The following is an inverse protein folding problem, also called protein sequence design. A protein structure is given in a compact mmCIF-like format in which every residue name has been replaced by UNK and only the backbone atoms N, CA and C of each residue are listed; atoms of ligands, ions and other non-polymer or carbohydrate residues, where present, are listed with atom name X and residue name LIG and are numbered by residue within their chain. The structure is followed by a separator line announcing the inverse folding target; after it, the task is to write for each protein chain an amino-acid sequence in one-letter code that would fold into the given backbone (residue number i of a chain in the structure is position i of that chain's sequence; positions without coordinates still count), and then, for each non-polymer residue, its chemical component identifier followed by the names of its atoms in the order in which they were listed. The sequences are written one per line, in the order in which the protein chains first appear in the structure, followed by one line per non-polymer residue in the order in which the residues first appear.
data_IF_581564021395
#
_entry.id   IF_581564021395
#
_cell.length_a   1.000
_cell.length_b   1.000
_cell.length_c   1.000
_cell.angle_alpha   90.00
_cell.angle_beta   90.00
_cell.angle_gamma   90.00
#
_symmetry.space_group_name_H-M   'P 1'
#
loop_
_entity.id
_entity.type
_entity.pdbx_description
1 polymer ?
#
# COMPACT_ATOMS: atom_id res chain seq x y z
N UNK A 1 14.69 -17.17 -5.92
CA UNK A 1 13.04 -17.37 -7.40
C UNK A 1 12.84 -15.62 -7.11
N UNK A 2 11.96 -15.23 -8.17
CA UNK A 2 11.49 -13.91 -8.37
C UNK A 2 9.70 -14.41 -7.88
N UNK A 3 8.90 -13.21 -7.56
CA UNK A 3 7.52 -13.45 -6.93
C UNK A 3 6.90 -12.80 -8.40
N UNK A 4 5.72 -13.25 -8.42
CA UNK A 4 5.02 -12.34 -9.32
C UNK A 4 3.66 -11.64 -8.40
N UNK A 5 3.43 -11.53 -7.14
CA UNK A 5 2.97 -10.48 -6.49
C UNK A 5 2.98 -10.60 -5.32
N UNK A 6 3.08 -9.62 -4.11
CA UNK A 6 3.12 -9.25 -3.22
C UNK A 6 1.81 -8.77 -2.55
N UNK A 7 1.20 -9.46 -1.59
CA UNK A 7 0.01 -9.00 -0.98
C UNK A 7 0.33 -8.05 0.64
N UNK A 8 0.08 -7.00 0.67
CA UNK A 8 0.33 -6.16 1.51
C UNK A 8 -1.37 -6.20 2.16
N UNK A 9 -2.18 -6.67 3.76
CA UNK A 9 -2.86 -6.58 4.19
C UNK A 9 -3.17 -5.77 5.60
N UNK A 10 -3.30 -4.48 5.71
CA UNK A 10 -3.51 -4.25 7.68
C UNK A 10 -2.30 -3.81 8.15
N UNK A 11 -1.32 -3.77 7.49
CA UNK A 11 0.52 -3.67 7.90
C UNK A 11 1.11 -2.85 7.05
N UNK A 12 0.59 -2.10 6.11
CA UNK A 12 1.35 -1.13 5.02
C UNK A 12 1.72 0.09 6.30
N UNK A 13 0.77 0.46 7.07
CA UNK A 13 0.83 1.55 8.01
C UNK A 13 1.73 1.26 9.20
N UNK A 14 2.18 -0.16 9.54
CA UNK A 14 3.34 -0.20 10.18
C UNK A 14 4.54 -0.40 9.72
N UNK A 15 4.36 0.27 8.30
CA UNK A 15 6.35 0.21 8.19
C UNK A 15 6.90 1.74 8.47
N UNK A 16 7.93 1.41 9.21
CA UNK A 16 8.40 2.25 9.96
C UNK A 16 9.93 3.58 8.58
N UNK A 17 10.52 2.05 8.08
CA UNK A 17 11.66 2.33 6.87
C UNK A 17 10.67 2.04 5.63
N UNK A 18 9.35 2.53 5.08
CA UNK A 18 8.65 2.22 3.67
C UNK A 18 9.56 2.05 2.76
N UNK A 19 10.69 2.92 2.15
CA UNK A 19 11.53 3.19 1.17
C UNK A 19 12.82 2.23 1.24
N UNK A 20 12.82 1.31 2.56
CA UNK A 20 13.76 0.18 2.58
C UNK A 20 13.03 -1.26 2.43
N UNK A 21 11.62 -1.47 2.84
CA UNK A 21 10.83 -2.10 2.81
C UNK A 21 10.51 -2.27 0.91
N UNK A 22 9.88 -0.94 0.10
CA UNK A 22 9.92 -1.32 -1.41
C UNK A 22 11.13 -1.89 -2.13
N UNK A 23 12.06 -1.04 -1.46
CA UNK A 23 13.42 -0.96 -1.83
C UNK A 23 14.00 -2.97 -2.28
N UNK A 24 13.12 -3.41 -1.41
CA UNK A 24 13.62 -4.83 -1.21
C UNK A 24 12.18 -5.65 -1.96
N UNK A 25 11.36 -5.53 -1.34
CA UNK A 25 10.07 -5.93 -2.44
C UNK A 25 10.04 -5.95 -4.43
N UNK A 26 10.98 -4.72 -4.42
CA UNK A 26 11.60 -4.09 -6.26
C UNK A 26 12.43 -5.15 -6.21
N UNK A 27 13.37 -5.88 -5.41
CA UNK A 27 14.48 -6.67 -6.40
C UNK A 27 13.22 -7.89 -5.47
N UNK A 28 12.76 -8.35 -4.82
CA UNK A 28 12.27 -10.03 -4.95
C UNK A 28 10.91 -9.82 -6.09
N UNK A 29 10.76 -8.83 -6.52
CA UNK A 29 9.57 -8.70 -7.52
C UNK A 29 9.90 -9.26 -8.89
N UNK A 30 9.46 -10.16 -10.22
CA UNK A 30 9.71 -10.05 -11.22
C UNK A 30 9.46 -8.97 -12.14
N UNK A 31 9.87 -8.33 -13.22
CA UNK A 31 9.66 -7.11 -14.27
C UNK A 31 7.94 -7.17 -14.26
N UNK A 32 7.25 -6.49 -14.35
CA UNK A 32 5.85 -6.14 -14.24
C UNK A 32 5.01 -6.98 -13.13
N UNK A 33 6.12 -7.63 -11.87
CA UNK A 33 4.98 -8.15 -10.70
C UNK A 33 4.64 -6.72 -9.63
N UNK A 34 3.60 -7.39 -9.26
CA UNK A 34 2.74 -6.36 -8.55
C UNK A 34 2.53 -6.24 -7.16
N UNK A 35 2.21 -4.72 -6.32
CA UNK A 35 2.15 -5.06 -4.73
C UNK A 35 0.58 -4.99 -5.12
N UNK A 36 -0.22 -5.69 -4.08
CA UNK A 36 -1.94 -5.57 -4.08
C UNK A 36 -1.63 -5.13 -2.36
N UNK A 37 -1.99 -3.49 -2.36
CA UNK A 37 -2.38 -3.04 -1.16
C UNK A 37 -3.68 -2.76 -0.26
N UNK A 38 -3.91 -3.68 0.71
CA UNK A 38 -4.88 -3.40 1.46
C UNK A 38 -4.80 -2.75 2.58
N UNK A 39 -5.30 -1.43 3.06
CA UNK A 39 -5.42 -0.86 4.18
C UNK A 39 -6.36 0.25 4.62
N UNK A 40 -6.19 1.06 5.71
CA UNK A 40 -7.53 1.18 6.02
C UNK A 40 -8.12 2.58 5.51
N UNK A 41 -8.68 2.91 5.34
CA UNK A 41 -9.46 4.58 5.11
C UNK A 41 -9.19 5.32 6.49
N UNK A 42 -8.29 6.40 6.30
CA UNK A 42 -8.07 7.41 7.60
C UNK A 42 -8.77 9.02 7.16
N UNK A 43 -10.11 9.21 7.27
CA UNK A 43 -10.72 10.03 7.04
C UNK A 43 -11.03 10.81 8.24
N UNK A 44 -10.94 12.45 8.40
CA UNK A 44 -11.22 12.96 9.43
C UNK A 44 -13.14 12.69 9.89
N UNK A 45 -13.61 13.03 10.77
CA UNK A 45 -14.81 12.95 10.82
C UNK A 45 -15.58 11.64 10.33
N UNK A 46 -15.16 10.74 9.36
CA UNK A 46 -15.73 9.33 8.85
C UNK A 46 -14.80 8.17 9.41
N UNK A 47 -13.66 8.59 9.71
CA UNK A 47 -12.99 6.66 10.56
C UNK A 47 -13.36 6.68 11.87
N UNK A 48 -13.15 5.74 12.50
CA UNK A 48 -12.88 5.57 13.91
C UNK A 48 -11.81 6.32 14.67
N UNK A 49 -12.05 5.93 15.92
CA UNK A 49 -10.89 6.69 16.51
C UNK A 49 -9.74 5.88 16.70
N UNK A 50 -9.74 4.82 16.88
CA UNK A 50 -8.56 3.61 16.90
C UNK A 50 -8.44 3.50 15.07
N UNK A 51 -8.60 3.53 13.77
CA UNK A 51 -7.90 4.12 13.19
C UNK A 51 -7.20 5.68 12.96
N UNK A 52 -7.95 6.36 13.56
CA UNK A 52 -7.10 7.70 13.34
C UNK A 52 -6.10 7.79 14.66
N UNK A 53 -6.07 7.00 15.34
CA UNK A 53 -4.85 7.29 16.12
C UNK A 53 -3.58 6.06 15.84
N UNK A 54 -4.22 4.82 15.28
CA UNK A 54 -2.87 3.87 15.10
C UNK A 54 -2.84 4.26 13.31
N UNK A 55 -3.24 4.17 12.67
CA UNK A 55 -2.83 4.40 11.25
C UNK A 55 -2.10 5.10 10.55
N UNK A 56 -1.14 5.58 10.53
CA UNK A 56 0.42 6.48 10.26
C UNK A 56 -0.28 7.63 9.32
N UNK A 57 -0.83 7.48 8.33
CA UNK A 57 -1.88 8.26 7.27
C UNK A 57 -2.66 7.65 6.42
N UNK A 58 -2.97 9.08 5.76
CA UNK A 58 -4.31 7.93 4.63
C UNK A 58 -3.57 7.45 3.09
N UNK A 59 -4.49 7.32 2.03
CA UNK A 59 -4.59 6.43 0.77
C UNK A 59 -3.21 7.30 0.09
N UNK A 60 -3.47 8.24 0.11
CA UNK A 60 -2.89 9.28 -0.85
C UNK A 60 -0.75 9.50 -0.50
N UNK A 61 -0.68 9.19 0.86
CA UNK A 61 0.46 9.38 0.82
C UNK A 61 1.02 7.47 0.51
N UNK A 62 0.35 6.63 1.21
CA UNK A 62 0.91 5.56 1.06
C UNK A 62 1.29 4.94 -0.84
N UNK A 63 0.22 5.77 -1.43
CA UNK A 63 0.30 5.19 -2.45
C UNK A 63 1.41 6.23 -3.36
N UNK A 64 1.80 7.59 -3.24
CA UNK A 64 2.95 8.45 -3.09
C UNK A 64 4.40 7.93 -2.65
N UNK A 65 4.17 6.98 -1.84
CA UNK A 65 5.57 5.97 -1.23
C UNK A 65 5.39 4.93 -2.26
N UNK A 66 4.69 4.16 -2.69
CA UNK A 66 4.77 2.66 -3.64
C UNK A 66 4.68 3.81 -5.05
N UNK A 67 4.68 4.59 -5.72
CA UNK A 67 4.95 4.80 -6.45
C UNK A 67 6.57 5.88 -6.45
N UNK A 68 6.90 6.21 -5.72
CA UNK A 68 8.11 7.15 -5.84
C UNK A 68 9.31 5.89 -5.62
N UNK A 69 8.95 4.82 -5.25
CA UNK A 69 10.04 3.62 -5.21
C UNK A 69 9.80 3.05 -6.69
N UNK A 70 9.10 3.24 -7.53
CA UNK A 70 9.08 3.06 -9.06
C UNK A 70 8.07 1.89 -9.69
N UNK A 71 6.70 2.17 -8.44
CA UNK A 71 5.98 1.18 -8.67
C UNK A 71 4.76 1.96 -9.44
N UNK A 72 3.40 1.78 -10.95
CA UNK A 72 2.91 2.36 -11.27
C UNK A 72 1.41 2.03 -10.54
N UNK A 73 0.75 2.73 -9.97
CA UNK A 73 -1.02 1.99 -9.73
C UNK A 73 -1.71 2.17 -10.61
N UNK A 74 -2.36 0.82 -11.09
CA UNK A 74 -2.86 -0.05 -12.04
C UNK A 74 -4.38 0.16 -11.85
N UNK A 75 -4.62 0.12 -10.87
CA UNK A 75 -6.17 0.12 -9.85
C UNK A 75 -6.13 0.40 -8.81
N UNK A 76 -7.50 0.65 -8.13
CA UNK A 76 -8.15 1.50 -7.26
C UNK A 76 -9.45 0.93 -7.10
N UNK A 77 -9.93 0.47 -5.62
CA UNK A 77 -11.30 -0.57 -5.35
C UNK A 77 -11.52 0.13 -4.27
N UNK A 78 -12.93 0.69 -4.44
CA UNK A 78 -13.65 1.16 -3.01
C UNK A 78 -14.69 0.14 -2.69
N UNK A 79 -14.10 -1.15 -2.26
CA UNK A 79 -16.16 -2.18 -1.73
C UNK A 79 -15.74 -2.66 -0.53
N UNK A 80 -14.78 -2.39 0.45
CA UNK A 80 -14.43 -2.54 1.76
C UNK A 80 -15.04 -1.22 2.34
N UNK A 81 -15.57 -1.55 3.98
CA UNK A 81 -16.05 -0.38 4.94
C UNK A 81 -15.19 0.29 5.24
N UNK A 82 -13.77 -0.13 6.09
CA UNK A 82 -13.09 0.64 6.70
C UNK A 82 -11.69 0.43 5.60
N UNK A 83 -11.49 -0.24 4.67
CA UNK A 83 -10.12 -0.07 3.93
C UNK A 83 -10.55 -0.03 2.54
N UNK A 84 -9.29 0.62 1.50
CA UNK A 84 -9.35 0.80 0.43
C UNK A 84 -8.63 -0.75 -0.15
N UNK A 85 -8.72 -0.91 -1.70
CA UNK A 85 -7.38 -1.90 -2.07
C UNK A 85 -6.96 -0.74 -3.25
N UNK A 86 -5.91 -1.30 -3.43
CA UNK A 86 -4.92 -0.38 -4.78
C UNK A 86 -4.03 -1.43 -5.20
N UNK A 87 -4.13 -1.59 -6.37
CA UNK A 87 -2.63 -2.55 -7.05
C UNK A 87 -2.01 -1.41 -7.76
N UNK A 88 -0.56 -1.75 -7.75
CA UNK A 88 0.61 -1.61 -8.40
C UNK A 88 1.39 -2.48 -9.14
N UNK A 89 1.77 -1.97 -10.10
CA UNK A 89 2.77 -2.45 -11.16
C UNK A 89 4.07 -2.14 -11.01
N UNK A 90 5.10 -2.91 -10.82
CA UNK A 90 6.76 -2.73 -10.98
C UNK A 90 6.62 -2.17 -12.27
N UNK A 91 7.10 -0.56 -12.36
CA UNK A 91 8.11 -0.45 -13.67
C UNK A 91 9.25 -0.89 -14.05
#
# INVERSE_FOLDING_TARGET
MLKNKVFICDTYHHFELPKNALASLSKALRADGEIILVDFKREEGASSDWIMNHVRAGESVFCREIESAGFEKTASYDILKDNYMVRFRKK
#
